data_IF_029377481633
#
_entry.id   IF_029377481633
#
_cell.length_a   1.000
_cell.length_b   1.000
_cell.length_c   1.000
_cell.angle_alpha   90.00
_cell.angle_beta   90.00
_cell.angle_gamma   90.00
#
_symmetry.space_group_name_H-M   'P 1'
#
loop_
_entity.id
_entity.type
_entity.pdbx_description
1 polymer ?
#
# COMPACT_ATOMS: atom_id res chain seq x y z
N UNK A 1 11.66 -22.10 4.05
CA UNK A 1 10.05 -21.30 4.26
C UNK A 1 9.10 -22.62 3.63
N UNK A 2 8.30 -22.51 3.86
CA UNK A 2 6.81 -23.75 3.25
C UNK A 2 6.22 -22.56 2.44
N UNK A 3 7.02 -22.86 1.30
CA UNK A 3 6.34 -22.11 -0.14
C UNK A 3 4.87 -22.20 -0.87
N UNK A 4 4.51 -23.35 -0.76
CA UNK A 4 3.11 -23.90 -0.54
C UNK A 4 2.08 -23.34 0.35
N UNK A 5 2.82 -22.86 1.17
CA UNK A 5 1.94 -22.04 2.20
C UNK A 5 2.07 -20.84 2.16
N UNK A 6 2.99 -20.36 1.44
CA UNK A 6 3.28 -18.98 0.61
C UNK A 6 1.71 -17.99 -0.11
N UNK A 7 1.85 -19.30 -1.52
CA UNK A 7 0.94 -19.11 -2.29
C UNK A 7 -0.65 -19.65 -1.95
N UNK A 8 -0.64 -20.24 -1.02
CA UNK A 8 -2.20 -20.52 -0.53
C UNK A 8 -2.42 -19.64 0.61
N UNK A 9 -1.81 -19.04 1.00
CA UNK A 9 -2.51 -17.72 1.65
C UNK A 9 -2.20 -16.66 0.95
N UNK A 10 -1.66 -16.14 -0.13
CA UNK A 10 -2.41 -15.06 -0.74
C UNK A 10 -3.55 -15.08 -1.98
N UNK A 11 -3.63 -16.55 -2.17
CA UNK A 11 -5.35 -17.30 -3.01
C UNK A 11 -6.46 -17.45 -1.97
N UNK A 12 -5.83 -17.35 -0.11
CA UNK A 12 -7.03 -17.62 0.95
C UNK A 12 -7.29 -15.28 0.54
N UNK A 13 -6.54 -14.57 0.88
CA UNK A 13 -6.43 -13.53 0.76
C UNK A 13 -7.34 -13.12 -0.25
N UNK A 14 -7.01 -13.23 -1.71
CA UNK A 14 -7.87 -13.05 -2.64
C UNK A 14 -9.46 -13.56 -2.51
N UNK A 15 -9.94 -14.66 -1.65
CA UNK A 15 -10.74 -15.10 -1.86
C UNK A 15 -11.73 -14.41 -0.24
N UNK A 16 -10.97 -14.56 0.80
CA UNK A 16 -11.79 -13.72 1.99
C UNK A 16 -12.08 -12.07 1.29
N UNK A 17 -11.00 -11.26 0.49
CA UNK A 17 -11.49 -10.28 0.60
C UNK A 17 -13.07 -10.08 -0.67
N UNK A 18 -12.88 -10.75 -1.60
CA UNK A 18 -14.10 -11.06 -2.37
C UNK A 18 -15.73 -11.49 -1.38
N UNK A 19 -15.27 -12.47 -0.57
CA UNK A 19 -16.21 -12.98 0.34
C UNK A 19 -16.41 -11.73 1.65
N UNK A 20 -15.61 -10.47 1.56
CA UNK A 20 -15.96 -10.11 2.54
C UNK A 20 -17.00 -8.98 2.09
N UNK A 21 -16.08 -8.19 0.59
CA UNK A 21 -16.88 -7.50 -0.26
C UNK A 21 -18.20 -7.66 -0.52
N UNK A 22 -18.57 -8.82 -0.86
CA UNK A 22 -19.92 -9.65 -1.30
C UNK A 22 -20.69 -9.59 -0.25
N UNK A 23 -20.19 -10.02 0.94
CA UNK A 23 -21.21 -9.88 2.62
C UNK A 23 -21.53 -8.55 2.59
N UNK A 24 -20.89 -7.14 2.57
CA UNK A 24 -20.92 -6.36 3.16
C UNK A 24 -21.79 -5.85 2.09
N UNK A 25 -21.50 -5.82 0.48
CA UNK A 25 -22.66 -5.12 -0.81
C UNK A 25 -23.85 -5.85 -0.73
N UNK A 26 -24.30 -7.09 0.16
CA UNK A 26 -25.60 -7.78 0.14
C UNK A 26 -26.12 -7.13 1.29
N UNK A 27 -25.51 -6.94 2.21
CA UNK A 27 -26.22 -6.19 3.51
C UNK A 27 -26.63 -5.20 3.27
N UNK A 28 -25.53 -3.79 2.61
CA UNK A 28 -25.64 -2.89 2.02
C UNK A 28 -26.62 -2.51 1.11
N UNK A 29 -26.94 -3.45 0.20
CA UNK A 29 -27.89 -3.92 -0.96
C UNK A 29 -29.83 -4.12 0.29
N UNK A 30 -29.56 -4.60 1.42
CA UNK A 30 -30.70 -4.93 2.07
C UNK A 30 -31.12 -3.64 2.78
N UNK A 31 -30.29 -2.56 3.68
CA UNK A 31 -30.60 -1.51 3.62
C UNK A 31 -30.62 -0.24 3.49
N UNK A 32 -30.41 -0.68 1.54
CA UNK A 32 -30.57 0.68 0.39
C UNK A 32 -32.24 0.39 -0.78
N UNK A 33 -32.55 -0.80 0.05
CA UNK A 33 -33.52 -1.37 -0.80
C UNK A 33 -34.70 -0.48 -1.00
N UNK A 34 -34.58 0.33 -0.15
CA UNK A 34 -35.99 1.83 -0.93
C UNK A 34 -35.23 2.94 -1.20
N UNK A 35 -33.75 3.12 -1.45
CA UNK A 35 -33.81 4.23 -2.40
C UNK A 35 -34.40 4.13 -3.62
N UNK A 36 -33.90 5.48 -4.30
CA UNK A 36 -34.19 5.79 -5.60
C UNK A 36 -33.22 5.12 -6.36
N UNK A 37 -31.67 4.57 -5.89
CA UNK A 37 -31.28 3.72 -6.84
C UNK A 37 -30.79 2.66 -6.29
N UNK A 38 -31.68 2.00 -6.09
CA UNK A 38 -30.82 0.46 -5.15
C UNK A 38 -29.87 -0.02 -5.99
N UNK A 39 -28.90 -0.63 -5.09
CA UNK A 39 -27.80 -1.95 -5.26
C UNK A 39 -28.71 -3.22 -5.43
N UNK A 40 -27.72 -3.27 -7.16
CA UNK A 40 -28.26 -4.68 -7.69
C UNK A 40 -27.30 -6.03 -7.55
N UNK A 41 -28.32 -6.86 -7.85
CA UNK A 41 -27.64 -8.04 -7.44
C UNK A 41 -26.02 -7.76 -8.58
N UNK A 42 -26.58 -7.61 -9.96
CA UNK A 42 -24.90 -7.87 -10.57
C UNK A 42 -23.98 -6.27 -9.95
N UNK A 43 -24.02 -5.71 -9.15
CA UNK A 43 -23.21 -4.66 -8.89
C UNK A 43 -22.61 -5.60 -7.61
N UNK A 44 -23.28 -6.23 -6.67
CA UNK A 44 -22.54 -7.20 -5.86
C UNK A 44 -21.25 -8.09 -6.22
N UNK A 45 -21.65 -8.46 -7.60
CA UNK A 45 -21.09 -9.76 -8.06
C UNK A 45 -19.89 -9.15 -8.68
N UNK A 46 -20.22 -7.59 -8.89
CA UNK A 46 -18.88 -6.40 -9.48
C UNK A 46 -17.87 -6.27 -8.67
N UNK A 47 -18.70 -6.30 -6.80
CA UNK A 47 -18.05 -6.20 -5.95
C UNK A 47 -16.82 -7.02 -5.55
N UNK A 48 -17.68 -8.61 -5.54
CA UNK A 48 -17.15 -9.67 -4.96
C UNK A 48 -16.04 -10.04 -6.64
N UNK A 49 -15.92 -9.70 -7.56
CA UNK A 49 -15.06 -9.81 -8.90
C UNK A 49 -13.78 -9.05 -8.78
N UNK A 50 -13.87 -7.63 -8.15
CA UNK A 50 -12.93 -6.71 -7.58
C UNK A 50 -12.29 -7.05 -6.26
N UNK A 51 -12.61 -7.40 -5.64
CA UNK A 51 -12.28 -8.27 -4.35
C UNK A 51 -11.28 -9.16 -5.13
N UNK A 52 -11.77 -10.38 -5.77
CA UNK A 52 -11.04 -11.46 -5.82
C UNK A 52 -9.82 -11.18 -6.85
N UNK A 53 -9.78 -9.84 -7.55
CA UNK A 53 -8.86 -9.83 -9.07
C UNK A 53 -8.07 -8.29 -8.18
N UNK A 54 -8.25 -7.87 -6.83
CA UNK A 54 -7.57 -6.30 -6.39
C UNK A 54 -5.69 -7.06 -6.24
N UNK A 55 -5.16 -7.85 -6.17
CA UNK A 55 -4.35 -8.62 -6.01
C UNK A 55 -3.55 -9.18 -7.31
N UNK A 56 -4.42 -9.13 -8.50
CA UNK A 56 -3.54 -9.85 -9.63
C UNK A 56 -2.24 -9.29 -10.14
N UNK A 57 -2.60 -8.10 -9.34
CA UNK A 57 -1.04 -7.25 -9.82
C UNK A 57 0.06 -7.44 -9.54
N UNK A 58 0.26 -8.04 -7.89
CA UNK A 58 1.61 -8.33 -6.85
C UNK A 58 2.41 -9.44 -7.48
N UNK A 59 3.87 -9.01 -7.81
CA UNK A 59 4.44 -9.98 -7.95
C UNK A 59 5.50 -10.68 -7.02
N UNK A 60 6.08 -11.61 -6.93
CA UNK A 60 7.18 -12.10 -5.96
C UNK A 60 7.54 -11.75 -4.38
N UNK A 61 6.98 -12.00 -3.37
CA UNK A 61 7.25 -11.20 -2.15
C UNK A 61 6.60 -9.70 -2.41
N UNK A 62 5.42 -9.49 -2.94
CA UNK A 62 4.55 -8.78 -2.93
C UNK A 62 5.22 -7.16 -2.92
N UNK A 63 4.90 -6.08 -2.10
CA UNK A 63 5.76 -5.20 -1.75
C UNK A 63 7.28 -5.12 -2.29
N UNK A 64 8.22 -6.41 -1.69
CA UNK A 64 9.46 -5.68 -1.84
C UNK A 64 10.13 -5.72 -4.04
N UNK A 65 8.35 -6.60 -4.73
CA UNK A 65 8.66 -6.51 -5.88
C UNK A 65 8.47 -5.35 -6.33
N UNK A 66 7.57 -4.29 -5.94
CA UNK A 66 7.53 -3.33 -6.22
C UNK A 66 8.32 -2.16 -6.35
N UNK A 67 8.88 -1.89 -5.13
CA UNK A 67 10.23 -1.31 -4.45
C UNK A 67 11.47 -1.26 -5.02
N UNK A 68 11.54 -2.34 -6.71
CA UNK A 68 12.42 -2.50 -7.40
C UNK A 68 12.16 -2.17 -8.35
N UNK A 69 10.82 -2.31 -8.94
CA UNK A 69 10.45 -2.11 -10.37
C UNK A 69 10.67 -0.71 -10.86
N UNK A 70 11.38 -0.20 -12.27
CA UNK A 70 11.48 1.24 -12.35
C UNK A 70 10.23 1.51 -12.82
N UNK A 71 10.59 2.93 -12.69
CA UNK A 71 8.90 3.84 -13.14
C UNK A 71 9.08 3.37 -14.78
N UNK A 72 8.10 3.81 -15.47
CA UNK A 72 7.77 3.63 -16.66
C UNK A 72 8.28 4.91 -17.39
N UNK A 73 8.32 4.76 -19.05
CA UNK A 73 9.26 5.87 -19.88
C UNK A 73 8.64 6.86 -19.67
N UNK A 74 7.36 6.92 -18.69
CA UNK A 74 6.43 8.45 -18.23
C UNK A 74 7.11 9.41 -17.47
N UNK A 75 8.04 8.37 -16.49
CA UNK A 75 8.00 9.08 -15.27
C UNK A 75 7.38 8.14 -13.98
N UNK A 76 5.87 7.78 -14.55
CA UNK A 76 5.32 7.16 -13.59
C UNK A 76 5.61 5.87 -13.43
N UNK A 77 5.63 5.67 -11.95
CA UNK A 77 5.88 4.66 -11.08
C UNK A 77 4.87 3.60 -11.39
N UNK A 78 5.52 2.32 -11.63
CA UNK A 78 4.44 1.25 -11.57
C UNK A 78 3.76 0.61 -10.74
N UNK A 79 2.85 0.55 -10.59
CA UNK A 79 1.66 0.44 -9.43
C UNK A 79 0.90 -1.04 -9.43
N UNK A 80 0.68 -1.86 -8.47
CA UNK A 80 0.16 -3.40 -8.45
C UNK A 80 -1.20 -2.98 -8.79
N UNK A 81 -2.10 -2.02 -8.11
CA UNK A 81 -3.66 -2.38 -8.81
C UNK A 81 -3.76 -2.23 -10.38
N UNK A 82 -2.67 -1.01 -10.55
CA UNK A 82 -2.51 -0.86 -12.80
C UNK A 82 -2.58 -2.06 -13.37
N UNK A 83 -1.66 -3.21 -12.65
CA UNK A 83 -1.29 -4.53 -13.06
C UNK A 83 -2.21 -5.62 -12.75
N UNK A 84 -3.12 -4.96 -11.58
CA UNK A 84 -3.97 -6.11 -11.47
C UNK A 84 -5.07 -5.89 -12.85
N UNK A 85 -5.64 -4.54 -13.16
CA UNK A 85 -6.75 -4.24 -13.95
C UNK A 85 -6.37 -4.92 -15.43
N UNK A 86 -4.56 -4.75 -15.47
CA UNK A 86 -4.02 -5.17 -16.88
C UNK A 86 -4.40 -7.14 -17.10
N UNK A 87 -4.13 -7.62 -16.11
CA UNK A 87 -4.18 -8.74 -15.62
C UNK A 87 -5.61 -9.13 -15.57
N UNK A 88 -6.54 -8.49 -15.05
CA UNK A 88 -8.18 -8.72 -15.23
C UNK A 88 -8.82 -9.14 -16.60
N UNK A 89 -8.49 -8.19 -17.40
CA UNK A 89 -8.70 -7.91 -19.23
C UNK A 89 -7.93 -9.13 -19.66
N UNK A 90 -6.77 -9.42 -19.56
CA UNK A 90 -5.67 -10.86 -20.16
C UNK A 90 -6.88 -11.61 -19.60
N UNK A 91 -6.95 -12.13 -18.31
CA UNK A 91 -7.56 -13.35 -17.76
C UNK A 91 -8.62 -13.51 -18.44
N UNK A 92 -10.15 -12.42 -18.59
CA UNK A 92 -11.40 -12.78 -19.35
C UNK A 92 -11.34 -13.61 -20.14
N UNK A 93 -9.79 -12.33 -21.21
CA UNK A 93 -9.40 -12.97 -22.57
C UNK A 93 -9.00 -14.09 -23.12
N UNK A 94 -8.13 -14.70 -22.08
CA UNK A 94 -7.29 -15.88 -22.58
C UNK A 94 -7.98 -16.85 -22.05
N UNK A 95 -9.25 -16.79 -21.18
CA UNK A 95 -9.81 -18.16 -20.59
C UNK A 95 -10.92 -18.04 -21.27
N UNK A 96 -11.67 -17.23 -22.58
CA UNK A 96 -13.00 -16.76 -23.05
C UNK A 96 -13.77 -16.79 -21.79
N UNK A 97 -14.11 -16.04 -20.97
CA UNK A 97 -14.62 -15.88 -19.65
C UNK A 97 -15.39 -15.15 -20.08
N UNK A 98 -16.29 -14.11 -21.51
CA UNK A 98 -17.19 -13.29 -21.65
C UNK A 98 -18.61 -14.09 -21.34
N UNK A 99 -18.17 -14.77 -21.92
CA UNK A 99 -19.65 -15.81 -22.05
C UNK A 99 -20.27 -16.23 -20.40
N UNK A 100 -18.95 -16.68 -19.84
CA UNK A 100 -19.65 -17.04 -18.50
C UNK A 100 -20.11 -15.69 -17.94
N UNK A 101 -19.28 -14.71 -18.12
CA UNK A 101 -19.98 -13.31 -17.36
C UNK A 101 -21.38 -12.75 -18.18
N UNK A 102 -21.42 -12.91 -18.93
CA UNK A 102 -22.90 -12.79 -19.54
C UNK A 102 -24.16 -13.29 -19.07
N UNK A 103 -23.58 -14.46 -19.04
CA UNK A 103 -24.69 -15.28 -18.25
C UNK A 103 -25.00 -14.81 -16.60
N UNK A 104 -24.06 -14.57 -16.17
CA UNK A 104 -24.13 -13.45 -14.60
C UNK A 104 -24.63 -11.77 -15.03
N UNK A 105 -24.93 -11.56 -16.30
CA UNK A 105 -25.52 -9.74 -16.76
C UNK A 105 -24.26 -9.40 -16.62
N UNK A 106 -22.84 -9.44 -16.78
CA UNK A 106 -21.83 -9.21 -16.64
C UNK A 106 -20.83 -8.66 -18.01
N UNK A 107 -21.64 -7.24 -18.45
CA UNK A 107 -20.91 -6.89 -19.85
C UNK A 107 -19.79 -6.03 -19.34
N UNK A 108 -19.30 -4.97 -20.98
CA UNK A 108 -18.21 -4.18 -20.52
C UNK A 108 -18.10 -3.41 -20.15
N UNK A 109 -19.25 -2.82 -19.47
CA UNK A 109 -19.55 -1.71 -18.80
C UNK A 109 -18.97 -1.87 -17.20
N UNK A 110 -19.55 -2.97 -16.93
CA UNK A 110 -19.68 -3.49 -15.75
C UNK A 110 -18.15 -4.35 -15.46
N UNK A 111 -17.37 -4.38 -16.48
CA UNK A 111 -15.77 -4.76 -16.44
C UNK A 111 -15.09 -3.92 -16.22
N UNK A 112 -15.43 -2.53 -16.58
CA UNK A 112 -14.58 -1.03 -16.48
C UNK A 112 -15.23 -0.52 -14.94
N UNK A 113 -16.27 -0.85 -14.60
CA UNK A 113 -16.75 -0.59 -13.17
C UNK A 113 -15.64 -1.44 -12.43
N UNK A 114 -15.87 -2.65 -12.59
CA UNK A 114 -14.86 -3.85 -11.67
C UNK A 114 -13.61 -3.34 -11.81
N UNK A 115 -12.77 -2.57 -12.99
CA UNK A 115 -11.26 -2.39 -12.81
C UNK A 115 -11.47 -0.89 -12.13
N UNK A 116 -12.51 -0.09 -11.85
CA UNK A 116 -12.31 1.42 -11.19
C UNK A 116 -12.74 0.97 -9.10
N UNK A 117 -13.35 0.03 -9.60
CA UNK A 117 -12.79 -0.86 -7.91
C UNK A 117 -12.28 -1.17 -7.39
N UNK A 118 -11.07 -2.01 -8.39
CA UNK A 118 -9.61 -2.45 -8.10
C UNK A 118 -8.59 -1.23 -8.00
N UNK A 119 -9.30 0.30 -8.94
CA UNK A 119 -7.74 1.15 -9.03
C UNK A 119 -7.88 2.11 -8.07
N UNK A 120 -9.29 2.38 -7.37
CA UNK A 120 -9.98 3.49 -6.35
C UNK A 120 -10.37 4.16 -7.17
N UNK A 121 -11.00 4.86 -6.95
CA UNK A 121 -11.53 6.62 -7.21
C UNK A 121 -11.05 7.50 -6.76
N UNK A 122 -10.57 8.82 -6.63
CA UNK A 122 -10.60 9.79 -6.40
C UNK A 122 -11.62 10.75 -6.87
N UNK A 123 -12.20 12.04 -5.61
CA UNK A 123 -12.61 12.51 -5.47
C UNK A 123 -13.20 13.75 -7.20
N UNK A 124 -12.00 13.76 -7.50
CA UNK A 124 -12.44 14.58 -9.16
C UNK A 124 -12.28 13.36 -10.71
N UNK A 125 -12.32 12.21 -10.36
CA UNK A 125 -12.24 11.19 -11.36
C UNK A 125 -13.43 10.88 -11.55
N UNK A 126 -13.64 10.51 -12.89
CA UNK A 126 -15.03 10.29 -13.43
C UNK A 126 -15.60 9.05 -13.37
N UNK A 127 -16.51 8.97 -12.91
CA UNK A 127 -17.31 7.77 -12.10
C UNK A 127 -18.57 7.22 -13.14
N UNK A 128 -18.14 5.61 -13.63
CA UNK A 128 -19.44 5.20 -14.39
C UNK A 128 -20.70 4.94 -13.74
N UNK A 129 -20.62 4.85 -12.52
CA UNK A 129 -21.94 5.07 -11.82
C UNK A 129 -22.04 5.59 -10.69
N UNK A 130 -21.74 7.39 -10.42
CA UNK A 130 -21.97 8.48 -9.49
C UNK A 130 -23.00 8.56 -8.64
N UNK A 131 -24.27 7.89 -8.88
CA UNK A 131 -24.88 7.94 -8.04
C UNK A 131 -24.83 6.84 -6.93
N UNK A 132 -23.90 5.93 -6.92
CA UNK A 132 -23.71 4.35 -6.34
C UNK A 132 -22.19 4.93 -5.86
N UNK A 133 -21.84 5.44 -5.54
CA UNK A 133 -20.11 6.53 -4.63
C UNK A 133 -20.23 5.23 -3.56
N UNK A 134 -20.57 4.84 -2.97
CA UNK A 134 -20.98 3.75 -1.49
C UNK A 134 -20.15 2.59 -2.33
N UNK A 135 -20.21 1.88 -3.08
CA UNK A 135 -19.51 0.78 -4.10
C UNK A 135 -18.43 1.24 -4.24
N UNK A 136 -17.78 2.37 -4.36
CA UNK A 136 -16.38 2.37 -4.90
C UNK A 136 -15.38 2.59 -3.07
N UNK A 137 -16.46 2.90 -2.12
CA UNK A 137 -15.73 2.43 -1.08
C UNK A 137 -15.48 1.21 -0.80
N UNK A 138 -15.44 0.35 -1.38
CA UNK A 138 -15.66 -1.40 -0.27
C UNK A 138 -14.85 -1.83 -0.66
N UNK A 139 -14.20 -1.80 -2.19
CA UNK A 139 -12.59 -2.96 -2.28
C UNK A 139 -11.14 -2.08 -2.58
N UNK A 140 -11.30 -0.49 -2.74
CA UNK A 140 -10.17 0.24 -2.66
C UNK A 140 -10.73 1.42 -2.33
N UNK A 141 -10.51 1.84 -1.17
CA UNK A 141 -11.23 3.32 -0.81
C UNK A 141 -10.21 4.26 -0.73
N UNK A 142 -10.15 5.20 -1.78
CA UNK A 142 -8.81 6.25 -1.96
C UNK A 142 -9.87 7.30 -1.01
N UNK A 143 -10.93 7.41 -0.29
CA UNK A 143 -11.28 8.37 0.37
C UNK A 143 -10.70 8.72 2.02
N UNK A 144 -10.64 7.57 2.55
CA UNK A 144 -10.10 7.57 3.60
C UNK A 144 -9.37 6.22 4.20
N UNK A 145 -9.35 4.97 3.28
CA UNK A 145 -8.00 4.30 3.51
C UNK A 145 -9.02 3.11 3.65
N UNK A 146 -10.12 2.66 4.20
CA UNK A 146 -11.15 1.64 4.90
C UNK A 146 -11.83 1.01 3.80
N UNK A 147 -11.38 0.28 3.88
CA UNK A 147 -11.93 -1.25 2.64
C UNK A 147 -12.02 -2.70 3.04
N UNK A 148 -12.25 -3.87 2.58
CA UNK A 148 -12.33 -4.63 3.08
C UNK A 148 -11.16 -5.60 3.12
N UNK A 149 -10.38 -5.30 1.94
CA UNK A 149 -8.49 -5.33 1.72
C UNK A 149 -7.91 -5.11 3.31
N UNK A 150 -7.97 -4.29 3.73
CA UNK A 150 -7.68 -3.43 5.07
C UNK A 150 -8.25 -4.58 5.71
N UNK A 151 -9.51 -4.72 6.16
CA UNK A 151 -10.12 -5.57 7.44
C UNK A 151 -9.98 -7.01 7.39
N UNK A 152 -9.51 -7.47 6.62
CA UNK A 152 -8.92 -8.84 5.70
C UNK A 152 -7.27 -9.21 6.50
N UNK A 153 -6.64 -8.28 5.85
CA UNK A 153 -5.15 -8.49 5.98
C UNK A 153 -4.83 -8.36 7.73
N UNK A 154 -5.62 -6.93 8.39
CA UNK A 154 -5.47 -6.87 9.70
C UNK A 154 -5.94 -8.26 10.23
N UNK A 155 -7.33 -8.59 10.23
CA UNK A 155 -7.50 -10.10 10.86
C UNK A 155 -7.09 -11.22 10.76
N UNK A 156 -6.47 -11.03 9.55
CA UNK A 156 -5.14 -12.26 9.13
C UNK A 156 -3.75 -12.15 9.68
N UNK A 157 -3.72 -11.06 9.65
CA UNK A 157 -2.16 -10.87 9.96
C UNK A 157 -2.29 -10.81 11.58
N UNK A 158 -2.91 -9.95 12.33
CA UNK A 158 -3.48 -10.81 13.67
C UNK A 158 -3.17 -12.07 14.38
N UNK A 159 -4.18 -12.73 13.28
CA UNK A 159 -3.96 -14.38 13.36
C UNK A 159 -2.82 -14.83 13.46
N UNK A 160 -1.81 -14.51 12.52
CA UNK A 160 -0.31 -15.20 12.33
C UNK A 160 0.35 -15.60 13.11
N UNK A 161 0.62 -13.43 13.13
CA UNK A 161 1.57 -13.19 14.02
C UNK A 161 2.19 -13.12 15.07
N UNK A 162 0.49 -13.53 15.73
CA UNK A 162 0.62 -13.57 17.36
C UNK A 162 1.01 -12.42 17.60
N UNK A 163 0.69 -11.24 17.26
CA UNK A 163 1.02 -10.33 18.08
C UNK A 163 0.22 -10.44 19.80
N UNK A 164 0.82 -10.67 20.70
CA UNK A 164 0.40 -11.10 22.02
C UNK A 164 -0.87 -10.50 22.83
N UNK A 165 -1.56 -9.69 21.66
CA UNK A 165 -2.80 -9.24 22.20
C UNK A 165 -3.94 -9.61 21.03
N UNK A 166 -5.11 -10.76 21.90
CA UNK A 166 -5.95 -10.96 21.39
C UNK A 166 -6.60 -9.77 20.02
N UNK A 167 -6.87 -9.87 19.25
CA UNK A 167 -7.13 -8.47 18.04
C UNK A 167 -8.03 -7.78 18.82
N UNK A 168 -7.65 -6.68 19.03
CA UNK A 168 -8.13 -5.40 20.02
C UNK A 168 -9.36 -4.89 18.56
N UNK A 169 -9.22 -5.60 17.58
CA UNK A 169 -10.12 -5.03 16.27
C UNK A 169 -11.34 -6.43 16.23
N UNK A 170 -12.59 -6.12 16.11
CA UNK A 170 -13.78 -6.88 15.98
C UNK A 170 -14.33 -6.07 14.74
N UNK A 171 -13.94 -6.65 13.29
CA UNK A 171 -14.46 -6.40 12.30
C UNK A 171 -15.58 -6.39 12.13
N UNK A 172 -16.38 -7.55 12.96
CA UNK A 172 -17.93 -7.93 12.88
C UNK A 172 -18.86 -6.62 13.41
N UNK A 173 -18.51 -6.19 14.15
CA UNK A 173 -18.96 -5.13 14.92
C UNK A 173 -19.16 -3.88 14.00
N UNK A 174 -17.63 -3.27 13.40
CA UNK A 174 -17.84 -2.20 12.22
C UNK A 174 -18.77 -2.98 11.41
N UNK A 175 -18.70 -4.41 10.69
CA UNK A 175 -19.54 -4.39 9.61
C UNK A 175 -20.74 -4.20 9.90
N UNK A 176 -21.11 -4.52 10.95
CA UNK A 176 -22.54 -4.39 11.66
C UNK A 176 -23.17 -2.91 11.36
N UNK A 177 -21.85 -2.21 11.82
CA UNK A 177 -22.69 -0.54 11.97
C UNK A 177 -22.06 0.41 10.65
N UNK A 178 -22.42 -0.36 9.91
CA UNK A 178 -21.95 0.42 8.37
C UNK A 178 -23.26 1.03 7.97
N UNK A 179 -23.60 2.07 7.11
CA UNK A 179 -24.79 2.73 6.70
C UNK A 179 -24.25 3.00 5.98
N UNK A 180 -25.61 3.25 4.45
CA UNK A 180 -25.32 4.31 3.53
C UNK A 180 -26.24 5.61 3.78
N UNK A 181 -25.58 6.63 3.51
CA UNK A 181 -25.97 7.45 3.90
C UNK A 181 -25.74 9.04 2.87
N UNK A 182 -26.54 9.83 2.75
CA UNK A 182 -26.55 11.03 1.97
C UNK A 182 -25.37 11.92 2.63
N UNK A 183 -23.96 12.23 2.20
CA UNK A 183 -23.03 12.80 3.13
C UNK A 183 -22.58 14.18 2.34
N UNK A 184 -22.57 15.17 2.95
CA UNK A 184 -22.04 16.48 2.13
C UNK A 184 -20.84 17.04 2.19
N UNK A 185 -19.96 16.99 0.87
CA UNK A 185 -18.43 17.30 1.23
C UNK A 185 -18.16 18.61 0.14
N UNK A 186 -18.48 19.70 1.27
CA UNK A 186 -18.44 21.33 0.33
C UNK A 186 -19.56 21.25 -0.23
N UNK A 187 -19.48 21.40 -1.85
CA UNK A 187 -21.65 21.72 -2.49
C UNK A 187 -21.40 20.47 -3.11
N UNK A 188 -20.81 18.88 -3.17
CA UNK A 188 -21.36 18.13 -3.33
C UNK A 188 -22.26 17.21 -3.02
N UNK A 189 -23.77 16.83 -2.72
CA UNK A 189 -23.82 15.43 -2.17
C UNK A 189 -23.48 14.20 -2.65
N UNK A 190 -23.47 13.09 -1.92
CA UNK A 190 -22.77 11.79 -2.17
C UNK A 190 -23.53 10.94 -1.28
N UNK A 191 -24.04 9.84 -1.91
CA UNK A 191 -24.17 8.56 -0.69
C UNK A 191 -22.90 7.92 -0.71
N UNK A 192 -22.77 7.81 0.64
CA UNK A 192 -21.33 6.96 0.89
C UNK A 192 -21.45 6.18 2.07
N UNK A 193 -20.24 5.61 2.55
CA UNK A 193 -20.20 4.48 4.25
C UNK A 193 -20.44 5.49 4.92
N UNK A 194 -21.42 5.46 6.35
CA UNK A 194 -21.51 5.81 6.88
C UNK A 194 -21.23 5.01 8.43
N UNK A 195 -20.41 5.19 9.37
CA UNK A 195 -20.29 4.33 10.58
C UNK A 195 -20.75 4.84 11.50
N UNK A 196 -21.54 4.55 12.55
CA UNK A 196 -21.71 4.80 14.03
C UNK A 196 -20.86 5.36 14.71
N UNK A 197 -21.21 6.41 15.32
CA UNK A 197 -20.32 7.17 15.63
C UNK A 197 -19.05 6.70 17.15
N UNK A 198 -20.24 5.45 17.77
CA UNK A 198 -19.93 4.60 18.55
C UNK A 198 -18.51 3.68 18.45
N UNK A 199 -18.05 3.01 17.18
CA UNK A 199 -17.42 2.35 16.52
C UNK A 199 -15.83 3.19 16.11
N UNK A 200 -15.84 4.89 16.17
CA UNK A 200 -14.83 5.78 16.28
C UNK A 200 -13.75 5.26 16.95
N UNK A 201 -13.69 4.51 18.15
CA UNK A 201 -12.58 3.61 19.12
C UNK A 201 -12.17 2.69 18.33
N UNK A 202 -12.78 2.02 17.82
CA UNK A 202 -12.42 0.42 17.03
C UNK A 202 -11.92 0.92 15.73
N UNK A 203 -11.71 1.65 15.23
CA UNK A 203 -11.70 2.32 13.82
C UNK A 203 -10.40 2.82 14.45
N UNK A 204 -9.79 4.07 14.93
CA UNK A 204 -8.87 4.47 15.78
C UNK A 204 -7.76 2.96 15.60
N UNK A 205 -8.32 2.51 16.50
CA UNK A 205 -7.62 0.78 16.99
C UNK A 205 -7.21 0.04 15.86
N UNK A 206 -8.19 -0.05 14.95
CA UNK A 206 -7.71 -0.35 13.40
C UNK A 206 -6.64 -0.14 12.87
N UNK A 207 -6.68 1.23 12.50
CA UNK A 207 -5.52 2.60 11.99
C UNK A 207 -4.37 1.71 12.57
N UNK A 208 -3.97 1.87 13.99
CA UNK A 208 -3.27 1.93 14.46
C UNK A 208 -2.51 0.50 14.18
N UNK A 209 -3.39 -0.23 14.38
CA UNK A 209 -2.95 -2.20 14.17
C UNK A 209 -2.42 -2.25 12.47
N UNK A 210 -2.86 -0.90 11.59
CA UNK A 210 -2.70 -1.76 10.20
C UNK A 210 -1.21 -1.51 10.24
N UNK A 211 -1.13 0.27 10.58
CA UNK A 211 0.62 0.71 10.61
C UNK A 211 1.03 0.19 11.25
N UNK A 212 1.34 -1.03 12.29
CA UNK A 212 2.15 -1.84 12.90
C UNK A 212 2.85 -2.92 12.05
N UNK A 213 1.42 -3.76 11.78
CA UNK A 213 1.80 -4.64 10.81
C UNK A 213 2.38 -4.05 9.31
N UNK A 214 1.76 -2.95 8.91
CA UNK A 214 2.82 -2.78 7.92
C UNK A 214 4.37 -1.96 7.48
N UNK A 215 4.57 -1.43 9.44
CA UNK A 215 5.68 -1.21 9.44
C UNK A 215 6.66 -2.51 9.72
N UNK A 216 5.91 -3.30 10.64
CA UNK A 216 6.77 -4.49 10.82
C UNK A 216 7.04 -5.38 9.53
N UNK A 217 6.23 -5.65 8.81
CA UNK A 217 6.28 -6.09 7.53
C UNK A 217 7.33 -5.22 6.42
N UNK A 218 7.67 -4.02 6.40
CA UNK A 218 8.29 -3.27 6.11
C UNK A 218 10.01 -3.46 6.45
N UNK A 219 10.32 -3.95 7.21
CA UNK A 219 11.28 -4.28 8.04
C UNK A 219 11.63 -5.79 7.87
N UNK A 220 11.05 -6.35 7.37
CA UNK A 220 11.72 -7.40 7.14
C UNK A 220 12.98 -7.61 5.99
N UNK A 221 13.48 -8.73 5.55
CA UNK A 221 14.91 -8.34 5.67
C UNK A 221 14.69 -8.24 3.86
N UNK A 222 14.44 -7.60 2.85
CA UNK A 222 13.63 -7.69 1.67
C UNK A 222 15.27 -7.19 0.78
N UNK A 223 16.88 -6.82 1.39
CA UNK A 223 17.44 -6.36 0.49
C UNK A 223 18.41 -7.41 0.11
N UNK A 224 18.19 -8.43 0.07
CA UNK A 224 19.02 -10.25 -0.33
C UNK A 224 17.97 -10.41 -1.72
N UNK A 225 16.61 -10.87 -1.24
CA UNK A 225 15.61 -10.95 -2.16
C UNK A 225 15.40 -9.89 -3.48
N UNK A 226 15.64 -8.68 -2.96
CA UNK A 226 15.71 -7.41 -3.91
C UNK A 226 16.91 -7.64 -4.53
N UNK A 227 18.17 -8.15 -4.38
CA UNK A 227 19.09 -8.26 -5.38
C UNK A 227 19.31 -9.04 -6.40
N UNK A 228 18.20 -10.33 -5.67
CA UNK A 228 17.83 -11.69 -6.67
C UNK A 228 17.21 -11.26 -8.21
N UNK A 229 16.33 -10.55 -7.66
CA UNK A 229 14.77 -10.08 -8.70
C UNK A 229 15.24 -9.31 -9.73
N UNK A 230 16.49 -7.75 -9.17
CA UNK A 230 17.05 -7.25 -10.31
C UNK A 230 17.72 -7.72 -11.22
N UNK A 231 17.99 -8.91 -11.23
CA UNK A 231 19.30 -9.32 -11.97
C UNK A 231 19.04 -10.19 -12.96
N UNK A 232 17.19 -10.72 -12.99
CA UNK A 232 16.79 -12.05 -13.97
C UNK A 232 16.15 -11.24 -15.54
N UNK A 233 15.81 -10.06 -15.44
CA UNK A 233 14.75 -9.27 -16.22
C UNK A 233 13.86 -9.38 -15.83
N UNK A 234 13.03 -9.83 -14.42
CA UNK A 234 11.65 -10.14 -14.32
C UNK A 234 10.77 -9.00 -14.25
N UNK A 235 11.46 -7.87 -14.35
CA UNK A 235 10.98 -6.66 -14.07
C UNK A 235 10.11 -6.27 -15.73
N UNK A 236 10.93 -7.24 -16.09
CA UNK A 236 10.18 -6.91 -18.05
C UNK A 236 8.79 -7.79 -18.26
N UNK A 237 8.91 -8.99 -17.12
CA UNK A 237 7.62 -9.18 -16.97
C UNK A 237 6.31 -8.75 -16.94
N UNK A 238 6.27 -7.65 -16.13
CA UNK A 238 5.21 -6.52 -15.83
C UNK A 238 4.96 -6.03 -17.26
N UNK A 239 5.57 -5.89 -18.26
CA UNK A 239 4.96 -5.88 -19.73
C UNK A 239 4.48 -6.89 -20.45
N UNK A 240 4.66 -8.03 -19.81
CA UNK A 240 3.94 -9.29 -20.87
C UNK A 240 3.06 -9.98 -19.92
N UNK A 241 1.89 -10.07 -20.04
CA UNK A 241 0.29 -10.76 -19.07
C UNK A 241 1.32 -12.48 -19.04
N UNK A 242 1.33 -12.88 -19.76
CA UNK A 242 1.83 -14.47 -20.06
C UNK A 242 3.15 -14.56 -19.40
N UNK A 243 4.35 -13.79 -19.55
CA UNK A 243 5.87 -14.09 -18.87
C UNK A 243 5.34 -13.73 -16.98
N UNK A 244 4.00 -12.45 -16.58
CA UNK A 244 3.74 -12.15 -15.43
C UNK A 244 3.02 -13.36 -14.86
N UNK A 245 2.22 -14.21 -15.21
CA UNK A 245 1.50 -15.56 -14.54
C UNK A 245 2.82 -16.14 -14.69
N UNK A 246 4.16 -16.44 -14.79
CA UNK A 246 5.20 -17.15 -14.52
C UNK A 246 5.99 -17.02 -13.54
N UNK A 247 6.11 -15.76 -13.20
CA UNK A 247 6.68 -15.41 -12.25
C UNK A 247 5.74 -15.14 -10.75
N UNK A 248 6.20 -16.12 -9.49
CA UNK A 248 5.99 -16.25 -8.67
C UNK A 248 7.25 -16.27 -7.07
N UNK A 249 6.92 -16.43 -6.52
CA UNK A 249 7.96 -16.71 -5.28
C UNK A 249 8.47 -18.20 -5.69
N UNK A 250 8.30 -18.98 -6.75
CA UNK A 250 9.03 -19.91 -7.25
C UNK A 250 10.33 -20.14 -7.59
N UNK A 251 10.55 -18.33 -7.96
CA UNK A 251 11.91 -17.78 -8.70
C UNK A 251 13.14 -18.06 -7.64
N UNK A 252 12.98 -18.21 -6.03
CA UNK A 252 13.98 -18.61 -5.17
C UNK A 252 14.50 -19.75 -5.69
N UNK A 253 13.53 -21.02 -6.13
CA UNK A 253 13.68 -22.23 -6.18
C UNK A 253 14.70 -22.50 -7.46
N UNK A 254 13.81 -22.15 -8.51
CA UNK A 254 14.38 -21.92 -9.99
C UNK A 254 15.83 -21.64 -9.51
N UNK A 255 16.32 -20.26 -9.16
CA UNK A 255 17.46 -19.88 -9.21
C UNK A 255 18.43 -20.60 -8.23
N UNK A 256 18.13 -21.29 -7.22
CA UNK A 256 18.60 -21.97 -6.58
C UNK A 256 19.16 -23.44 -6.64
N UNK A 257 18.04 -23.71 -8.11
CA UNK A 257 18.46 -25.28 -8.60
C UNK A 257 18.98 -24.69 -10.18
N UNK A 258 19.12 -23.73 -10.54
CA UNK A 258 19.67 -23.46 -11.58
C UNK A 258 20.98 -24.03 -11.64
N UNK A 259 21.88 -24.10 -13.00
CA UNK A 259 22.89 -24.89 -13.35
C UNK A 259 24.02 -23.74 -14.13
N UNK A 260 23.01 -22.64 -13.94
CA UNK A 260 23.86 -21.52 -15.13
C UNK A 260 25.18 -20.64 -14.10
N UNK A 261 26.08 -20.25 -15.02
CA UNK A 261 27.58 -20.22 -14.19
C UNK A 261 27.50 -18.64 -14.48
N UNK A 262 26.80 -18.16 -14.86
CA UNK A 262 26.87 -16.32 -15.08
C UNK A 262 26.70 -16.07 -13.47
N UNK A 263 27.78 -14.77 -13.73
CA UNK A 263 28.54 -14.11 -12.49
C UNK A 263 26.73 -13.81 -11.82
N UNK A 264 26.03 -12.79 -12.64
CA UNK A 264 24.85 -13.57 -12.29
C UNK A 264 23.95 -14.35 -11.61
N UNK A 265 24.00 -15.53 -11.97
CA UNK A 265 23.11 -16.90 -11.21
C UNK A 265 23.53 -16.82 -9.63
N UNK A 266 25.46 -17.39 -10.22
CA UNK A 266 26.29 -17.52 -8.75
C UNK A 266 26.31 -16.76 -7.45
N UNK A 267 26.47 -15.34 -7.47
CA UNK A 267 25.93 -14.68 -6.97
C UNK A 267 24.54 -14.66 -6.13
N UNK A 268 23.85 -14.89 -7.08
CA UNK A 268 21.90 -14.68 -5.74
C UNK A 268 22.04 -16.52 -5.43
N UNK A 269 22.50 -17.48 -5.87
CA UNK A 269 22.29 -18.81 -5.15
C UNK A 269 22.99 -18.60 -3.83
N UNK A 270 24.34 -17.86 -3.80
CA UNK A 270 24.59 -17.53 -2.65
C UNK A 270 24.12 -16.96 -1.64
N UNK A 271 23.76 -15.62 -1.93
CA UNK A 271 22.55 -15.02 -1.08
C UNK A 271 21.69 -16.01 -0.58
N UNK A 272 20.88 -16.96 -1.49
CA UNK A 272 19.85 -17.75 -0.88
C UNK A 272 20.44 -18.41 0.00
N UNK A 273 21.58 -19.30 -0.08
CA UNK A 273 22.14 -20.15 0.53
C UNK A 273 22.37 -19.55 1.94
N UNK A 274 23.07 -18.21 2.09
CA UNK A 274 23.06 -17.61 3.34
C UNK A 274 21.69 -17.62 3.97
N UNK A 275 20.68 -17.25 3.68
CA UNK A 275 19.17 -16.76 3.93
C UNK A 275 19.11 -17.99 4.42
N UNK A 276 19.20 -19.45 3.58
CA UNK A 276 18.54 -20.24 4.84
C UNK A 276 19.45 -21.00 5.62
N UNK A 277 21.10 -20.61 5.38
CA UNK A 277 21.85 -21.26 6.38
C UNK A 277 21.76 -20.28 7.38
N UNK A 278 20.86 -18.85 7.13
CA UNK A 278 21.07 -18.29 8.47
C UNK A 278 22.04 -17.22 8.69
N UNK A 279 22.83 -17.04 8.01
CA UNK A 279 24.05 -16.40 7.87
C UNK A 279 23.59 -14.73 7.46
N UNK A 280 23.09 -14.53 8.00
CA UNK A 280 22.58 -12.62 7.78
C UNK A 280 23.41 -11.71 7.96
N UNK A 281 23.54 -10.76 7.30
CA UNK A 281 23.58 -9.63 7.31
C UNK A 281 24.05 -9.28 9.07
N UNK A 282 25.11 -8.78 9.96
CA UNK A 282 25.11 -7.86 10.76
C UNK A 282 24.84 -6.83 11.21
N UNK A 283 23.47 -6.43 12.33
CA UNK A 283 23.35 -4.95 12.45
C UNK A 283 24.84 -4.57 13.19
N UNK A 284 25.08 -3.19 12.45
CA UNK A 284 26.44 -3.16 13.26
C UNK A 284 26.36 -1.32 13.82
N UNK A 285 25.15 -0.66 13.44
CA UNK A 285 24.66 0.29 14.23
C UNK A 285 23.21 0.31 13.81
N UNK A 286 22.34 0.93 14.71
CA UNK A 286 21.25 1.44 15.51
C UNK A 286 20.95 2.77 15.95
N UNK A 287 20.13 3.35 15.09
CA UNK A 287 19.82 4.68 15.45
C UNK A 287 18.35 4.53 15.69
N UNK A 288 17.53 4.97 16.68
CA UNK A 288 16.34 4.85 17.37
C UNK A 288 15.87 6.63 17.00
N UNK A 289 13.87 6.59 16.51
CA UNK A 289 13.81 7.86 16.56
C UNK A 289 13.84 8.63 15.66
N UNK A 290 14.13 7.80 14.61
CA UNK A 290 13.90 8.72 13.13
C UNK A 290 12.14 8.57 13.13
N UNK A 291 12.02 9.77 13.23
CA UNK A 291 10.34 10.49 12.24
C UNK A 291 10.44 10.08 10.84
N UNK A 292 10.65 9.57 10.56
CA UNK A 292 10.49 8.90 8.92
C UNK A 292 9.12 9.48 8.65
N UNK A 293 8.82 10.29 7.50
CA UNK A 293 7.60 10.90 7.78
C UNK A 293 6.47 9.75 7.38
N UNK A 294 5.28 10.08 8.11
CA UNK A 294 4.16 8.84 8.36
C UNK A 294 3.36 8.78 7.49
N UNK A 295 4.21 9.75 6.25
CA UNK A 295 2.99 9.87 4.85
C UNK A 295 3.53 8.78 3.41
N UNK A 296 4.20 7.73 4.49
CA UNK A 296 4.03 6.94 3.72
C UNK A 296 3.64 5.35 4.06
N UNK A 297 2.68 5.65 5.45
CA UNK A 297 2.03 4.71 6.15
C UNK A 297 0.75 5.47 6.80
N UNK A 298 -0.46 5.39 5.29
CA UNK A 298 -1.63 5.36 5.80
C UNK A 298 -1.89 7.00 5.37
N UNK A 299 -3.01 7.78 6.12
CA UNK A 299 -3.48 8.84 6.25
C UNK A 299 -2.29 10.02 6.15
N UNK A 300 -0.83 10.01 6.16
CA UNK A 300 0.19 11.06 5.95
C UNK A 300 0.10 11.62 7.28
N UNK A 301 0.35 11.38 8.40
CA UNK A 301 0.73 11.69 9.99
C UNK A 301 -0.82 12.73 10.56
N UNK A 302 -1.92 12.60 9.96
CA UNK A 302 -3.18 13.21 9.59
C UNK A 302 -3.98 12.26 10.53
N UNK A 303 -5.35 12.41 11.71
CA UNK A 303 -6.26 11.40 12.02
C UNK A 303 -6.83 10.87 11.07
N UNK A 304 -6.55 9.15 11.12
CA UNK A 304 -7.80 8.61 9.83
C UNK A 304 -8.84 8.69 9.61
N UNK A 305 -9.75 9.15 10.70
CA UNK A 305 -11.02 9.68 11.07
C UNK A 305 -11.61 10.93 10.45
N UNK A 306 -10.72 11.78 10.06
CA UNK A 306 -11.28 12.91 9.86
C UNK A 306 -12.11 12.92 8.68
N UNK A 307 -12.04 12.09 7.63
CA UNK A 307 -12.67 12.31 6.32
C UNK A 307 -13.67 10.84 6.12
N UNK A 308 -13.78 10.44 7.83
CA UNK A 308 -15.20 9.25 7.77
C UNK A 308 -15.97 9.77 8.29
N UNK A 309 -17.17 9.99 7.47
CA UNK A 309 -18.61 10.23 8.12
C UNK A 309 -19.26 9.07 9.11
N UNK A 310 -19.97 9.80 10.20
CA UNK A 310 -19.94 9.06 11.03
C UNK A 310 -21.66 9.30 11.46
N UNK A 311 -22.32 8.52 11.66
CA UNK A 311 -24.07 8.70 12.39
C UNK A 311 -24.27 8.57 13.59
N UNK A 312 -25.26 9.65 14.24
CA UNK A 312 -26.05 9.08 15.44
C UNK A 312 -27.40 8.58 15.06
N UNK A 313 -28.38 7.72 15.99
CA UNK A 313 -29.73 8.10 15.58
C UNK A 313 -30.05 8.88 16.16
N UNK A 314 -31.10 9.59 15.71
CA UNK A 314 -32.18 10.53 16.25
C UNK A 314 -33.57 10.99 16.92
N UNK A 315 -33.70 11.26 17.87
CA UNK A 315 -34.95 10.99 18.73
C UNK A 315 -35.94 11.02 17.76
N UNK A 316 -36.23 11.00 16.83
CA UNK A 316 -37.19 10.42 15.96
C UNK A 316 -36.71 9.33 14.95
N UNK A 317 -35.77 8.56 15.13
CA UNK A 317 -35.14 7.37 14.51
C UNK A 317 -34.59 7.64 13.28
N UNK A 318 -34.18 9.18 12.84
CA UNK A 318 -33.79 9.11 11.43
C UNK A 318 -32.16 8.48 11.83
N UNK A 319 -31.48 8.99 10.75
CA UNK A 319 -29.95 8.62 10.62
C UNK A 319 -29.62 9.67 9.87
N UNK A 320 -28.56 10.89 10.60
CA UNK A 320 -27.94 11.86 10.03
C UNK A 320 -26.57 11.67 9.57
N UNK A 321 -25.54 11.82 8.92
CA UNK A 321 -24.41 11.58 8.71
C UNK A 321 -24.37 12.92 8.96
N UNK A 322 -22.94 13.08 9.51
CA UNK A 322 -22.24 14.06 10.42
C UNK A 322 -20.88 13.25 10.40
N UNK A 323 -19.48 14.61 10.67
CA UNK A 323 -18.29 14.41 10.55
C UNK A 323 -17.65 14.73 12.23
N UNK A 324 -16.56 14.29 12.75
CA UNK A 324 -16.85 14.15 14.80
C UNK A 324 -15.85 14.97 14.53
N UNK A 325 -16.28 16.31 15.23
CA UNK A 325 -15.18 17.45 15.43
C UNK A 325 -13.61 17.33 15.40
N UNK A 326 -13.15 17.92 15.24
CA UNK A 326 -11.38 17.89 15.39
C UNK A 326 -10.80 17.33 17.06
N UNK A 327 -11.73 18.16 17.75
CA UNK A 327 -11.74 18.03 19.10
C UNK A 327 -12.49 16.83 20.27
N UNK A 328 -13.20 16.35 19.25
CA UNK A 328 -13.66 14.85 19.86
C UNK A 328 -13.10 13.38 18.89
N UNK A 329 -12.01 14.17 18.28
CA UNK A 329 -11.19 13.00 17.32
C UNK A 329 -10.01 12.60 18.35
N UNK A 330 -10.23 11.19 18.52
CA UNK A 330 -8.45 10.61 19.41
C UNK A 330 -7.35 11.57 18.83
N UNK A 331 -6.29 11.77 20.08
CA UNK A 331 -5.10 12.03 19.35
C UNK A 331 -4.58 11.37 18.13
N UNK A 332 -3.65 12.18 17.07
CA UNK A 332 -2.86 11.33 16.23
C UNK A 332 -2.22 10.36 16.47
N UNK A 333 -2.53 9.28 15.46
CA UNK A 333 -1.94 8.19 15.46
C UNK A 333 -0.63 8.44 16.13
N UNK A 334 0.17 7.91 17.32
CA UNK A 334 1.51 8.14 18.19
C UNK A 334 2.75 7.50 17.21
N UNK A 335 3.57 8.34 17.03
CA UNK A 335 4.83 8.05 15.36
C UNK A 335 5.21 6.61 16.15
N UNK A 336 5.31 5.79 14.63
CA UNK A 336 5.97 4.77 14.70
C UNK A 336 7.49 4.96 15.13
N UNK A 337 7.57 4.27 16.07
CA UNK A 337 9.00 4.24 16.75
C UNK A 337 10.09 3.75 15.35
N UNK A 338 10.86 4.37 14.36
CA UNK A 338 11.35 4.44 13.50
C UNK A 338 12.85 4.48 13.87
N UNK A 339 13.68 3.35 13.56
CA UNK A 339 15.43 3.21 13.62
C UNK A 339 15.64 2.57 12.42
N UNK A 340 16.63 3.57 12.47
CA UNK A 340 17.80 3.07 11.21
C UNK A 340 18.74 2.42 11.39
N UNK A 341 19.54 1.18 10.89
CA UNK A 341 20.09 0.32 10.80
C UNK A 341 20.91 0.32 10.01
N UNK A 342 22.93 0.11 9.90
CA UNK A 342 23.55 -0.51 9.26
C UNK A 342 23.44 -1.69 9.41
N UNK A 343 23.76 -2.48 8.27
CA UNK A 343 24.06 -3.90 7.99
C UNK A 343 25.48 -4.27 7.01
N UNK A 344 26.47 -4.98 7.42
CA UNK A 344 27.12 -5.48 6.80
C UNK A 344 27.79 -7.43 6.67
N UNK A 345 28.27 -7.65 5.76
CA UNK A 345 28.41 -8.84 5.66
C UNK A 345 29.34 -9.36 6.29
N UNK A 346 30.50 -8.56 7.16
CA UNK A 346 31.49 -8.95 7.46
C UNK A 346 31.16 -9.06 9.24
N UNK A 347 31.45 -10.36 9.86
CA UNK A 347 31.31 -10.41 10.82
C UNK A 347 31.82 -9.75 11.96
N UNK A 348 33.05 -9.50 11.61
CA UNK A 348 34.19 -8.98 12.41
C UNK A 348 34.85 -7.37 11.57
N UNK A 349 33.94 -6.24 12.03
CA UNK A 349 34.64 -5.08 11.65
C UNK A 349 35.56 -4.37 13.08
N UNK A 350 36.45 -3.40 12.13
CA UNK A 350 37.47 -3.04 13.35
C UNK A 350 36.29 -2.12 14.07
N UNK A 351 37.03 -1.17 15.24
CA UNK A 351 36.75 -0.27 16.17
C UNK A 351 36.45 1.01 15.29
N UNK A 352 36.98 1.39 14.61
CA UNK A 352 36.75 2.65 13.70
C UNK A 352 35.36 2.52 12.59
N UNK A 353 35.98 1.55 11.71
CA UNK A 353 34.38 1.16 11.10
C UNK A 353 33.08 0.86 11.58
N UNK A 354 32.80 0.80 12.75
CA UNK A 354 31.52 0.62 13.21
C UNK A 354 31.21 1.91 13.55
N UNK A 355 32.45 2.90 14.56
CA UNK A 355 32.14 3.89 15.03
C UNK A 355 31.76 5.36 13.73
N UNK A 356 32.29 5.00 12.83
CA UNK A 356 32.02 5.38 11.41
C UNK A 356 30.46 5.20 10.94
N UNK A 357 30.31 4.09 10.81
CA UNK A 357 29.14 3.75 10.80
C UNK A 357 27.74 4.32 11.19
N UNK A 358 28.03 4.32 13.11
CA UNK A 358 26.92 5.11 13.98
C UNK A 358 27.08 6.62 13.79
N UNK A 359 28.23 6.94 13.58
CA UNK A 359 28.17 8.55 13.59
C UNK A 359 26.91 8.89 11.67
N UNK A 360 27.30 7.67 10.93
CA UNK A 360 26.64 8.02 9.72
C UNK A 360 25.01 7.65 9.54
N UNK A 361 25.04 7.23 10.72
CA UNK A 361 23.40 6.59 11.23
C UNK A 361 23.06 7.91 11.75
N UNK A 362 23.87 8.53 12.77
CA UNK A 362 23.30 9.87 13.56
C UNK A 362 23.21 10.84 12.58
N UNK A 363 24.29 11.32 12.03
CA UNK A 363 24.22 12.57 10.94
C UNK A 363 22.67 12.25 9.69
N UNK A 364 22.94 10.94 9.76
CA UNK A 364 21.41 11.00 8.81
C UNK A 364 20.10 11.00 9.36
N UNK A 365 19.99 11.00 10.50
CA UNK A 365 18.94 11.16 11.85
C UNK A 365 18.69 12.79 12.08
N UNK A 366 20.12 13.32 11.85
CA UNK A 366 19.78 14.69 12.00
C UNK A 366 18.94 15.67 10.69
N UNK A 367 19.65 15.23 9.65
CA UNK A 367 19.42 15.32 8.25
C UNK A 367 18.05 15.28 7.97
N UNK A 368 17.18 14.08 8.49
CA UNK A 368 15.82 13.92 8.53
C UNK A 368 15.03 15.12 9.58
N UNK A 369 16.08 15.42 11.04
CA UNK A 369 15.32 16.15 11.58
C UNK A 369 14.86 17.86 11.17
N UNK A 370 16.32 17.99 10.20
CA UNK A 370 16.32 19.26 9.60
C UNK A 370 15.14 19.36 8.18
N UNK A 371 15.13 18.50 7.66
CA UNK A 371 14.13 18.48 6.31
C UNK A 371 12.96 18.86 7.08
N UNK A 372 12.93 18.14 8.45
CA UNK A 372 10.90 18.23 8.69
C UNK A 372 10.85 19.76 9.53
N UNK A 373 12.21 20.49 10.00
CA UNK A 373 11.85 22.11 10.37
C UNK A 373 11.90 22.56 9.26
N UNK A 374 12.38 22.51 8.10
CA UNK A 374 12.25 23.39 6.92
C UNK A 374 11.45 23.26 5.76
N UNK A 375 9.86 22.33 6.39
CA UNK A 375 8.81 22.43 6.00
C UNK A 375 7.97 23.50 6.60
N UNK A 376 7.64 24.59 5.68
CA UNK A 376 6.69 25.80 5.89
C UNK A 376 5.54 25.41 6.69
N UNK A 377 5.59 25.28 8.14
CA UNK A 377 3.84 25.30 8.77
C UNK A 377 3.07 26.95 8.33
N UNK A 378 2.64 27.15 7.73
CA UNK A 378 2.44 28.57 6.97
C UNK A 378 0.93 28.43 6.01
N UNK A 379 -0.37 28.63 6.57
CA UNK A 379 -1.54 28.59 6.06
C UNK A 379 -1.76 29.07 4.39
N UNK A 380 -1.25 28.24 3.33
CA UNK A 380 -1.17 28.40 1.93
C UNK A 380 -2.95 29.84 2.08
N UNK A 381 -2.22 31.17 1.97
CA UNK A 381 -3.03 32.16 1.84
C UNK A 381 -3.28 32.15 0.39
N UNK A 382 -4.34 31.58 -0.51
CA UNK A 382 -4.57 31.80 -1.32
C UNK A 382 -4.79 33.14 -2.01
N UNK A 383 -4.27 34.34 -2.61
CA UNK A 383 -4.77 35.28 -3.46
C UNK A 383 -5.16 35.20 -3.98
N UNK A 384 -6.62 35.14 -3.66
CA UNK A 384 -7.32 35.24 -5.40
C UNK A 384 -7.39 36.47 -5.85
N UNK A 385 -6.60 36.29 -6.89
CA UNK A 385 -6.92 37.43 -7.94
C UNK A 385 -7.91 37.43 -8.76
N UNK A 386 -8.80 38.32 -8.47
CA UNK A 386 -10.04 38.14 -8.94
C UNK A 386 -9.58 38.65 -10.51
N UNK A 387 -9.96 37.91 -11.86
CA UNK A 387 -9.98 38.15 -13.19
C UNK A 387 -10.93 39.93 -13.49
N UNK A 388 -9.95 40.68 -14.12
CA UNK A 388 -10.66 41.85 -15.10
C UNK A 388 -11.12 41.74 -15.66
N UNK A 389 -12.89 41.86 -15.76
CA UNK A 389 -13.44 41.78 -17.05
C UNK A 389 -13.07 42.72 -17.90
N UNK A 390 -12.48 42.35 -19.45
CA UNK A 390 -12.22 43.42 -20.37
C UNK A 390 -12.53 42.14 -21.54
N UNK A 391 -12.79 42.65 -22.62
CA UNK A 391 -13.41 42.90 -23.69
C UNK A 391 -13.22 41.60 -24.67
N UNK A 392 -13.91 40.21 -25.16
CA UNK A 392 -13.59 39.31 -26.03
C UNK A 392 -13.35 39.69 -27.41
N UNK A 393 -12.23 39.30 -27.95
CA UNK A 393 -11.74 38.99 -29.57
C UNK A 393 -12.19 38.35 -29.76
N UNK A 394 -12.56 37.84 -31.52
CA UNK A 394 -13.23 36.60 -31.94
C UNK A 394 -12.12 35.47 -31.95
N UNK A 395 -12.30 34.33 -32.67
CA UNK A 395 -11.56 33.06 -32.66
C UNK A 395 -11.02 33.18 -34.59
N UNK A 396 -10.32 33.08 -34.97
CA UNK A 396 -9.79 32.50 -35.68
C UNK A 396 -10.27 31.27 -36.41
N UNK A 397 -10.51 30.53 -37.70
CA UNK A 397 -10.88 29.44 -38.72
C UNK A 397 -9.73 28.46 -38.38
N UNK A 398 -10.52 27.16 -38.96
CA UNK A 398 -9.74 26.03 -39.45
C UNK A 398 -9.69 25.84 -40.80
N UNK A 399 -8.40 25.57 -40.67
CA UNK A 399 -8.13 24.74 -42.00
C UNK A 399 -6.39 24.45 -42.05
N UNK A 400 -5.57 23.82 -42.72
CA UNK A 400 -5.38 22.28 -43.24
C UNK A 400 -4.28 21.85 -43.08
N UNK A 401 -4.09 20.32 -43.12
CA UNK A 401 -3.02 19.63 -44.04
C UNK A 401 -1.16 19.82 -44.19
N UNK A 402 -0.94 19.88 -43.48
CA UNK A 402 1.00 19.36 -43.92
C UNK A 402 1.54 18.19 -43.31
N UNK A 403 2.17 17.33 -44.04
CA UNK A 403 2.69 16.09 -43.91
C UNK A 403 4.07 16.61 -43.41
N UNK A 404 4.98 15.91 -43.30
CA UNK A 404 6.57 15.62 -44.23
C UNK A 404 7.77 15.66 -42.41
N UNK A 405 7.82 14.94 -42.54
CA UNK A 405 9.95 14.45 -42.07
C UNK A 405 10.30 14.68 -40.42
N UNK A 406 11.06 13.28 -40.27
CA UNK A 406 12.32 13.48 -39.55
C UNK A 406 13.35 13.87 -39.98
N UNK A 407 14.38 14.42 -39.06
CA UNK A 407 15.79 14.20 -38.97
C UNK A 407 16.33 13.16 -37.94
N UNK A 408 17.34 12.65 -38.80
CA UNK A 408 18.49 11.99 -37.54
C UNK A 408 19.63 12.96 -37.00
N UNK A 409 20.58 12.03 -36.27
CA UNK A 409 21.60 12.52 -35.49
C UNK A 409 22.42 13.55 -35.48
N UNK A 410 22.42 13.99 -34.47
CA UNK A 410 23.55 15.03 -34.11
C UNK A 410 24.15 14.98 -33.39
N UNK A 411 25.20 14.79 -32.96
CA UNK A 411 26.55 14.50 -32.39
C UNK A 411 27.13 15.78 -32.07
N UNK A 412 27.35 16.51 -30.46
CA UNK A 412 28.51 17.20 -30.16
C UNK A 412 28.29 17.94 -28.52
N UNK A 413 29.33 17.41 -27.87
CA UNK A 413 30.03 18.29 -27.37
C UNK A 413 29.77 19.17 -26.18
N UNK A 414 30.58 19.03 -24.73
CA UNK A 414 30.67 19.70 -23.72
C UNK A 414 30.89 20.90 -23.83
N UNK A 415 30.35 21.75 -22.83
CA UNK A 415 31.04 22.74 -22.35
C UNK A 415 30.71 23.04 -20.57
N UNK A 416 31.51 22.54 -20.27
CA UNK A 416 31.93 22.92 -18.34
C UNK A 416 30.94 24.42 -18.10
N UNK A 417 30.04 23.97 -16.61
CA UNK A 417 29.27 25.24 -16.03
C UNK A 417 29.56 24.58 -14.80
N UNK A 418 30.07 23.98 -13.79
CA UNK A 418 30.13 23.53 -12.36
C UNK A 418 29.61 24.61 -11.45
N UNK A 419 28.83 25.18 -10.79
CA UNK A 419 28.77 25.35 -9.12
C UNK A 419 28.01 24.42 -8.48
N UNK A 420 29.18 23.85 -7.72
CA UNK A 420 29.05 23.68 -5.91
C UNK A 420 28.00 23.12 -5.92
N UNK A 421 28.05 21.41 -5.39
CA UNK A 421 27.16 20.70 -4.22
C UNK A 421 28.56 19.89 -4.06
N UNK A 422 28.81 19.45 -2.99
CA UNK A 422 30.01 18.12 -2.90
C UNK A 422 29.62 17.07 -2.81
N UNK A 423 30.03 16.21 -4.16
CA UNK A 423 29.89 14.83 -3.91
C UNK A 423 30.86 13.86 -2.74
N UNK A 424 30.34 13.67 -1.98
CA UNK A 424 30.99 13.16 -1.05
C UNK A 424 31.28 11.25 -1.59
N UNK A 425 32.10 11.53 -2.48
CA UNK A 425 32.19 10.17 -3.02
C UNK A 425 32.70 8.45 -1.77
N UNK A 426 32.11 7.45 -2.52
CA UNK A 426 32.61 6.23 -2.20
C UNK A 426 32.05 5.38 -1.28
N UNK A 427 30.73 4.56 -1.46
CA UNK A 427 30.63 3.63 -0.93
C UNK A 427 31.53 2.66 -0.65
N UNK A 428 32.02 2.65 0.42
CA UNK A 428 32.83 0.45 0.91
C UNK A 428 32.16 -0.28 0.18
N UNK A 429 33.24 -1.67 -0.54
CA UNK A 429 32.71 -2.48 -1.06
C UNK A 429 31.86 -2.93 0.21
N UNK A 430 30.45 -3.26 -0.34
CA UNK A 430 29.56 -4.46 1.00
C UNK A 430 29.07 -3.50 1.59
N UNK A 431 28.50 -2.65 1.92
CA UNK A 431 27.77 -1.92 2.95
C UNK A 431 26.32 -1.55 2.17
N UNK A 432 25.02 -2.53 2.88
CA UNK A 432 23.52 -2.01 2.83
C UNK A 432 23.05 -1.54 3.96
N UNK A 433 22.21 -0.24 3.15
CA UNK A 433 21.87 0.63 4.73
C UNK A 433 20.18 0.00 4.65
N UNK A 434 19.48 -0.13 6.21
CA UNK A 434 17.86 -0.39 5.99
C UNK A 434 17.31 0.08 6.97
N UNK A 435 16.25 0.15 7.34
CA UNK A 435 15.57 0.68 8.31
C UNK A 435 15.19 -0.54 9.30
N UNK A 436 14.87 -0.58 10.49
CA UNK A 436 14.51 -1.59 11.20
C UNK A 436 14.93 -1.58 12.99
N UNK A 437 13.55 -2.24 13.80
CA UNK A 437 13.83 -1.75 15.03
C UNK A 437 14.17 -2.39 16.11
N UNK A 438 14.47 -2.31 17.08
CA UNK A 438 15.29 -2.90 18.55
C UNK A 438 13.71 -3.44 19.39
N UNK A 439 14.50 -4.69 20.34
CA UNK A 439 13.73 -5.00 21.10
C UNK A 439 13.06 -4.31 22.47
N UNK A 440 11.60 -4.14 22.29
CA UNK A 440 11.02 -4.40 23.82
C UNK A 440 11.80 -4.10 24.86
N UNK A 441 11.52 -3.37 25.97
CA UNK A 441 12.60 -4.04 27.37
C UNK A 441 11.41 -4.48 28.19
N UNK A 442 12.28 -5.69 28.30
CA UNK A 442 11.56 -6.59 29.44
C UNK A 442 12.54 -5.88 30.75
N UNK A 443 11.84 -5.68 31.93
CA UNK A 443 11.96 -5.25 33.16
C UNK A 443 12.96 -6.23 33.73
N UNK A 444 14.21 -5.83 33.73
CA UNK A 444 14.94 -7.51 35.19
C UNK A 444 15.09 -7.14 36.80
N UNK A 445 13.53 -7.44 37.44
CA UNK A 445 13.75 -7.51 38.75
C UNK A 445 13.96 -9.09 39.02
N UNK A 446 14.85 -9.19 39.16
CA UNK A 446 15.31 -10.77 40.14
C UNK A 446 14.84 -10.04 41.66
N UNK A 447 14.40 -11.76 41.67
CA UNK A 447 14.19 -11.98 42.60
C UNK A 447 14.02 -13.35 42.67
N UNK A 448 14.97 -13.99 43.69
CA UNK A 448 15.22 -15.49 43.80
C UNK A 448 13.53 -16.05 45.09
N UNK A 449 13.49 -17.48 44.14
CA UNK A 449 13.62 -18.78 44.87
C UNK A 449 12.30 -18.99 45.39
N UNK A 450 11.65 -20.38 45.39
CA UNK A 450 12.24 -21.73 44.81
C UNK A 450 10.32 -22.39 44.45
N UNK A 451 10.73 -23.13 43.89
CA UNK A 451 9.56 -23.85 42.95
C UNK A 451 8.91 -24.96 44.24
N UNK A 452 7.81 -25.64 43.98
CA UNK A 452 7.87 -27.09 44.02
C UNK A 452 6.72 -28.10 42.64
N UNK A 453 7.13 -28.68 42.71
CA UNK A 453 6.98 -29.60 41.60
C UNK A 453 5.31 -30.02 42.09
N UNK A 454 4.47 -30.44 41.01
CA UNK A 454 3.48 -31.06 40.33
C UNK A 454 3.75 -32.22 39.64
N UNK A 455 3.84 -32.59 39.74
CA UNK A 455 3.57 -34.14 38.87
C UNK A 455 2.50 -34.45 38.14
N UNK A 456 1.97 -34.50 37.12
CA UNK A 456 1.13 -35.15 36.23
C UNK A 456 0.75 -36.22 36.36
N UNK A 457 -0.93 -36.19 36.57
CA UNK A 457 -2.02 -37.55 36.37
C UNK A 457 -3.34 -36.53 35.97
#
# INVERSE_FOLDING_TARGET
>A
MNEKGEMKKEVEKKKCVSHLGGKLALMLQENDRNSSTPIQNTEVACVEIAGLCHDLGHGPFSHAFEDIIQPYEDGNKWKPDKQAVFMLKYLIKHNSLEKKLADLKIYAEDIDFICQLILGVKEDDEMLRENKFCLYQLVNNSVYGMDVDRWDYIARGAHYLHVGRKSTFDFKRILSSVKILDVKRGSKTRRELCFRDEVARDLNQMFLTSRQLNYASYQDRHSEVIAIIKKYKLLDSVKDPEAFCQVDDTIVNAIRQSLSQEPGMVKAREIIDRIHRREFYHCIAECKHAKEELSRFDCGGRNPLINIPFYKESSDGTFVAEFLPVDELQADLPPVDVSFRIYTKVPKLDRETVNMAKSRCETRLEMIHERQRSVPTKPVKQKVKSPSIGPVAPSPPLSAVGHVTSPSSGSFVSTDGDEDIPSLMSNPPDAVAAVGTGPAESNPRGSRSPEPEVKLH
#
